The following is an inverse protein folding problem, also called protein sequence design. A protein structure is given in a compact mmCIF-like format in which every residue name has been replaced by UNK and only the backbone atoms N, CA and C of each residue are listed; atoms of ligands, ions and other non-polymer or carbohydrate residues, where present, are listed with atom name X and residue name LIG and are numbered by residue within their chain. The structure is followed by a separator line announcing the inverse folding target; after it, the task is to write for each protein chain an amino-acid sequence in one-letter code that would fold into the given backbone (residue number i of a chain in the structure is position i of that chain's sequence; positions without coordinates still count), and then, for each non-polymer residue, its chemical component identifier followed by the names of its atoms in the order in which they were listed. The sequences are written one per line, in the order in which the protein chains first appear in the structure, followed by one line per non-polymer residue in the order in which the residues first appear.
data_IF_060409978812
#
_entry.id   IF_060409978812
#
_cell.length_a   1.000
_cell.length_b   1.000
_cell.length_c   1.000
_cell.angle_alpha   90.00
_cell.angle_beta   90.00
_cell.angle_gamma   90.00
#
_symmetry.space_group_name_H-M   'P 1'
#
loop_
_entity.id
_entity.type
_entity.pdbx_description
1 polymer ?
#
# COMPACT_ATOMS: atom_id res chain seq x y z
N UNK A 1 -6.74 -18.44 3.26
CA UNK A 1 -5.84 -18.03 4.73
C UNK A 1 -5.20 -16.86 4.04
N UNK A 2 -4.81 -16.13 4.97
CA UNK A 2 -4.53 -14.72 3.99
C UNK A 2 -2.88 -15.77 4.23
N UNK A 3 -2.08 -15.39 2.99
CA UNK A 3 -0.88 -15.67 2.09
C UNK A 3 -0.22 -14.37 2.46
N UNK A 4 0.35 -14.01 3.81
CA UNK A 4 0.99 -12.84 3.52
C UNK A 4 2.49 -13.02 3.97
N UNK A 5 3.62 -13.36 3.10
CA UNK A 5 4.48 -13.49 3.81
C UNK A 5 5.37 -12.45 3.95
N UNK A 6 5.62 -11.58 3.58
CA UNK A 6 6.33 -10.13 3.78
C UNK A 6 5.60 -8.93 3.46
N UNK A 7 5.31 -7.81 5.09
CA UNK A 7 4.86 -6.37 4.70
C UNK A 7 5.71 -5.62 5.53
N UNK A 8 6.28 -4.63 4.87
CA UNK A 8 7.23 -3.86 4.99
C UNK A 8 6.17 -2.37 5.15
N UNK A 9 6.09 -1.63 6.20
CA UNK A 9 5.20 -0.11 5.74
C UNK A 9 6.77 0.77 6.29
N UNK A 10 6.78 1.84 5.73
CA UNK A 10 7.82 3.18 6.15
C UNK A 10 6.67 4.41 5.84
N UNK A 11 7.15 5.25 6.17
CA UNK A 11 6.65 6.50 6.27
C UNK A 11 4.97 7.12 6.30
N UNK A 12 4.33 8.14 6.07
CA UNK A 12 2.85 8.05 5.75
C UNK A 12 1.71 7.07 5.18
N UNK A 13 1.31 6.31 5.62
CA UNK A 13 0.53 5.07 4.71
C UNK A 13 -0.58 5.15 5.76
N UNK A 14 -1.81 5.42 4.76
CA UNK A 14 -3.31 5.27 5.23
C UNK A 14 -3.91 3.84 4.13
N UNK A 15 -4.59 3.12 5.27
CA UNK A 15 -5.22 2.16 4.34
C UNK A 15 -6.61 2.02 4.46
N UNK A 16 -7.42 2.03 3.29
CA UNK A 16 -8.98 2.13 3.03
C UNK A 16 -9.44 0.47 4.01
N UNK A 17 -11.23 0.93 4.24
CA UNK A 17 -11.55 -0.37 4.73
C UNK A 17 -11.52 -1.47 3.75
N UNK A 18 -11.29 -2.93 3.80
CA UNK A 18 -11.44 -4.15 2.97
C UNK A 18 -9.96 -4.55 2.22
N UNK A 19 -9.09 -3.66 2.64
CA UNK A 19 -7.91 -3.79 1.81
C UNK A 19 -7.45 -5.66 1.92
N UNK A 20 -6.91 -6.09 1.06
CA UNK A 20 -6.03 -7.39 1.11
C UNK A 20 -4.83 -7.50 0.79
N UNK A 21 -3.70 -8.05 1.58
CA UNK A 21 -1.93 -7.83 0.85
C UNK A 21 -2.16 -9.68 1.49
N UNK A 22 -1.18 -10.11 0.22
CA UNK A 22 -0.81 -11.05 0.03
C UNK A 22 0.55 -11.20 -0.34
N UNK A 23 1.55 -12.42 -0.65
CA UNK A 23 2.65 -12.24 -1.00
C UNK A 23 3.42 -11.24 0.08
N UNK A 24 4.42 -10.70 -0.74
CA UNK A 24 5.46 -9.80 -0.36
C UNK A 24 4.83 -8.40 -1.03
N UNK A 25 4.43 -7.54 -0.10
CA UNK A 25 4.38 -6.13 0.11
C UNK A 25 5.32 -5.51 0.94
N UNK A 26 5.68 -4.62 -0.22
CA UNK A 26 6.78 -3.37 0.46
C UNK A 26 5.76 -1.99 -0.21
N UNK A 27 5.50 -1.06 1.13
CA UNK A 27 5.20 -0.11 1.00
C UNK A 27 6.15 1.30 1.26
N UNK A 28 6.52 2.03 0.76
CA UNK A 28 7.51 3.31 1.53
C UNK A 28 7.10 4.66 0.61
N UNK A 29 6.39 5.58 1.84
CA UNK A 29 6.16 6.51 2.06
C UNK A 29 7.41 7.47 2.09
N UNK A 30 7.13 8.81 1.33
CA UNK A 30 8.94 9.43 1.04
C UNK A 30 8.33 10.78 2.52
N UNK A 31 9.22 11.23 2.62
CA UNK A 31 9.16 12.24 3.79
C UNK A 31 8.21 13.54 3.41
N UNK A 32 7.11 13.65 3.83
CA UNK A 32 6.33 14.58 3.21
C UNK A 32 5.27 13.94 2.17
N UNK A 33 4.94 12.95 1.85
CA UNK A 33 4.59 12.54 0.75
C UNK A 33 3.21 11.44 1.33
N UNK A 34 1.88 11.12 1.96
CA UNK A 34 1.07 10.33 2.12
C UNK A 34 0.17 9.63 1.15
N UNK A 35 0.62 8.28 0.99
CA UNK A 35 -0.20 7.27 0.38
C UNK A 35 -1.03 6.77 1.43
N UNK A 36 -2.16 6.94 0.27
CA UNK A 36 -3.72 6.16 0.32
C UNK A 36 -4.07 5.00 -0.48
N UNK A 37 -4.08 4.09 0.36
CA UNK A 37 -4.54 2.80 0.09
C UNK A 37 -6.07 3.01 -0.14
N UNK A 38 -6.69 2.72 -1.45
CA UNK A 38 -8.27 2.74 -1.36
C UNK A 38 -9.01 1.59 -0.92
N UNK A 39 -10.42 1.77 -0.31
CA UNK A 39 -10.83 0.39 0.05
C UNK A 39 -11.28 -0.27 -1.14
N UNK A 40 -11.20 -1.76 -0.49
CA UNK A 40 -11.10 -2.63 -0.97
C UNK A 40 -9.91 -2.96 -1.83
N UNK A 41 -8.88 -2.06 -1.95
CA UNK A 41 -7.44 -2.46 -2.87
C UNK A 41 -6.95 -4.03 -2.61
N UNK A 42 -6.51 -4.93 -3.33
CA UNK A 42 -5.77 -5.83 -3.08
C UNK A 42 -4.26 -5.94 -4.03
N UNK A 43 -3.17 -5.59 -2.93
CA UNK A 43 -2.01 -5.61 -2.82
C UNK A 43 -1.47 -7.08 -2.78
N UNK A 44 -0.92 -7.95 -3.80
CA UNK A 44 -0.16 -9.09 -4.11
C UNK A 44 1.12 -9.20 -5.09
N UNK A 45 2.40 -9.08 -4.41
CA UNK A 45 3.73 -9.19 -4.43
C UNK A 45 3.99 -7.56 -5.18
N UNK A 46 3.28 -6.70 -4.64
CA UNK A 46 3.67 -5.53 -4.98
C UNK A 46 4.51 -4.57 -4.12
N UNK A 47 5.22 -3.79 -5.23
CA UNK A 47 6.27 -3.13 -4.37
C UNK A 47 5.59 -1.19 -4.69
N UNK A 48 5.20 -0.48 -3.87
CA UNK A 48 4.69 0.79 -3.34
C UNK A 48 5.67 1.59 -3.23
N UNK A 49 5.95 2.73 -4.06
CA UNK A 49 7.20 3.38 -3.66
C UNK A 49 7.11 4.86 -4.06
N UNK A 50 7.15 6.03 -3.44
CA UNK A 50 7.06 7.11 -3.83
C UNK A 50 5.87 7.76 -4.22
N UNK A 51 5.48 9.47 -4.17
CA UNK A 51 4.47 9.87 -4.76
C UNK A 51 3.41 9.12 -5.38
N UNK A 52 2.50 8.75 -4.88
CA UNK A 52 1.56 7.76 -5.97
C UNK A 52 0.55 8.97 -5.43
N UNK A 53 0.69 10.00 -6.49
CA UNK A 53 -0.78 10.96 -7.12
C UNK A 53 -1.49 10.33 -8.12
N UNK A 54 -2.50 9.19 -8.09
CA UNK A 54 -3.57 9.25 -8.46
C UNK A 54 -4.47 10.67 -8.69
N UNK A 55 -4.26 11.03 -9.47
CA UNK A 55 -5.57 12.19 -10.06
C UNK A 55 -6.68 11.15 -10.38
N UNK A 56 -7.71 11.39 -10.68
CA UNK A 56 -8.76 10.80 -11.71
C UNK A 56 -9.80 12.30 -12.12
N UNK A 57 -9.62 11.70 -13.26
CA UNK A 57 -10.77 13.02 -13.96
C UNK A 57 -12.40 11.99 -14.57
#
# INVERSE_FOLDING_TARGET
MLELDHLTVSGDVTFGKNVSLKGTVIIIANHGDRIDIPPGAVLENKIVSGNLRILDH
#
